data_IF_952367605619
#
_entry.id   IF_952367605619
#
_cell.length_a   1.000
_cell.length_b   1.000
_cell.length_c   1.000
_cell.angle_alpha   90.00
_cell.angle_beta   90.00
_cell.angle_gamma   90.00
#
_symmetry.space_group_name_H-M   'P 1'
#
loop_
_entity.id
_entity.type
_entity.pdbx_description
1 polymer ?
#
# COMPACT_ATOMS: atom_id res chain seq x y z
N UNK A 1 -2.01 -11.88 -24.97
CA UNK A 1 -0.52 -11.66 -24.26
C UNK A 1 -0.61 -12.84 -23.76
N UNK A 2 0.51 -13.49 -22.87
CA UNK A 2 0.21 -14.49 -22.16
C UNK A 2 -0.63 -14.53 -20.64
N UNK A 3 -0.85 -15.92 -20.58
CA UNK A 3 -2.73 -15.49 -19.39
C UNK A 3 -2.04 -15.05 -18.22
N UNK A 4 -0.70 -15.65 -17.97
CA UNK A 4 -0.08 -14.60 -16.27
C UNK A 4 0.14 -13.28 -16.52
N UNK A 5 0.52 -12.61 -17.79
CA UNK A 5 0.42 -11.18 -17.94
C UNK A 5 -0.73 -10.70 -17.29
N UNK A 6 -1.76 -11.28 -18.35
CA UNK A 6 -3.25 -10.47 -18.25
C UNK A 6 -3.98 -10.67 -16.85
N UNK A 7 -3.54 -11.70 -15.94
CA UNK A 7 -3.59 -11.89 -14.74
C UNK A 7 -3.10 -10.78 -14.01
N UNK A 8 -2.10 -10.08 -14.38
CA UNK A 8 -1.36 -9.69 -13.51
C UNK A 8 -2.14 -8.20 -13.61
N UNK A 9 -2.31 -7.73 -14.74
CA UNK A 9 -2.46 -6.58 -15.39
C UNK A 9 -3.93 -6.96 -14.78
N UNK A 10 -5.06 -7.87 -14.93
CA UNK A 10 -6.30 -7.63 -14.09
C UNK A 10 -6.39 -7.19 -12.83
N UNK A 11 -5.78 -7.53 -12.18
CA UNK A 11 -5.17 -7.15 -10.67
C UNK A 11 -5.24 -5.70 -10.69
N UNK A 12 -3.81 -5.02 -11.46
CA UNK A 12 -3.05 -3.62 -11.02
C UNK A 12 -4.44 -2.86 -11.89
N UNK A 13 -5.25 -2.95 -12.63
CA UNK A 13 -6.56 -2.43 -13.13
C UNK A 13 -7.72 -2.18 -11.90
N UNK A 14 -7.62 -3.21 -10.73
CA UNK A 14 -8.52 -2.80 -9.95
C UNK A 14 -8.17 -1.73 -8.64
N UNK A 15 -7.20 -1.42 -8.95
CA UNK A 15 -6.08 -0.24 -8.30
C UNK A 15 -6.42 1.37 -8.69
N UNK A 16 -7.39 1.79 -7.98
CA UNK A 16 -7.42 3.20 -8.17
C UNK A 16 -6.38 4.11 -8.99
N UNK A 17 -7.13 4.95 -9.80
CA UNK A 17 -6.34 5.69 -10.77
C UNK A 17 -5.52 4.81 -12.10
N UNK A 18 -5.62 3.63 -12.12
CA UNK A 18 -4.74 2.67 -13.18
C UNK A 18 -5.95 2.15 -14.24
N UNK A 19 -5.80 2.52 -14.79
CA UNK A 19 -6.30 1.74 -16.32
C UNK A 19 -6.09 1.26 -17.17
N UNK A 20 -6.13 0.58 -18.21
CA UNK A 20 -6.01 -0.47 -19.19
C UNK A 20 -4.36 -0.38 -19.41
N UNK A 21 -4.14 1.17 -20.11
CA UNK A 21 -3.16 1.36 -20.59
C UNK A 21 -1.93 1.54 -19.38
N UNK A 22 -2.69 2.33 -18.21
CA UNK A 22 -1.17 1.76 -17.71
C UNK A 22 -1.39 1.10 -16.49
N UNK A 23 -2.32 0.07 -16.59
CA UNK A 23 -1.72 -1.32 -15.87
C UNK A 23 -0.93 -2.19 -16.58
N UNK A 24 -1.04 -1.51 -18.13
CA UNK A 24 -0.04 -2.57 -18.90
C UNK A 24 1.07 -2.37 -18.92
N UNK A 25 1.26 -0.90 -18.90
CA UNK A 25 2.83 0.25 -18.66
C UNK A 25 3.44 -0.87 -17.43
N UNK A 26 2.62 -0.57 -16.38
CA UNK A 26 3.45 -1.17 -14.47
C UNK A 26 3.92 -2.55 -15.43
N UNK A 27 2.76 -3.87 -15.49
CA UNK A 27 2.97 -5.23 -15.73
C UNK A 27 4.51 -5.53 -16.45
N UNK A 28 4.64 -4.77 -17.64
CA UNK A 28 5.71 -4.97 -18.45
C UNK A 28 7.01 -4.03 -18.12
N UNK A 29 6.60 -3.45 -17.10
CA UNK A 29 8.08 -2.58 -16.70
C UNK A 29 8.10 -3.57 -15.64
N UNK A 30 7.73 -4.25 -14.42
CA UNK A 30 8.09 -5.36 -13.49
C UNK A 30 8.27 -6.47 -14.23
N UNK A 31 7.80 -6.74 -15.36
CA UNK A 31 8.10 -8.60 -15.85
C UNK A 31 9.19 -8.13 -16.83
N UNK A 32 9.72 -7.45 -17.52
CA UNK A 32 10.84 -7.26 -18.95
C UNK A 32 11.82 -6.33 -18.49
N UNK A 33 11.29 -5.10 -18.09
CA UNK A 33 11.91 -3.81 -18.38
C UNK A 33 12.99 -3.60 -16.70
N UNK A 34 12.65 -4.25 -15.80
CA UNK A 34 12.71 -4.02 -14.84
C UNK A 34 12.39 -5.53 -13.39
N UNK A 35 12.59 -6.75 -13.78
CA UNK A 35 12.12 -7.86 -13.22
C UNK A 35 12.29 -7.88 -11.67
N UNK A 36 13.94 -7.61 -11.73
CA UNK A 36 14.34 -7.41 -9.91
C UNK A 36 13.72 -6.40 -8.97
N UNK A 37 12.93 -5.34 -9.38
CA UNK A 37 11.73 -4.65 -9.06
C UNK A 37 11.05 -5.58 -8.07
N UNK A 38 10.27 -6.67 -8.90
CA UNK A 38 8.91 -7.08 -8.38
C UNK A 38 9.46 -8.02 -7.10
N UNK A 39 10.35 -8.71 -6.62
CA UNK A 39 10.42 -9.23 -5.45
C UNK A 39 10.29 -8.51 -4.65
N UNK A 40 11.21 -7.18 -4.50
CA UNK A 40 11.23 -6.47 -3.46
C UNK A 40 9.50 -5.49 -3.14
N UNK A 41 8.76 -4.98 -4.26
CA UNK A 41 7.43 -4.59 -4.52
C UNK A 41 6.41 -5.52 -3.74
N UNK A 42 6.45 -7.02 -3.75
CA UNK A 42 6.11 -8.00 -3.59
C UNK A 42 6.07 -8.33 -1.94
N UNK A 43 7.09 -8.37 -1.32
CA UNK A 43 7.48 -8.68 0.00
C UNK A 43 6.77 -7.46 0.89
N UNK A 44 7.08 -5.68 0.76
CA UNK A 44 6.64 -4.60 1.44
C UNK A 44 5.25 -4.90 1.00
N UNK A 45 4.52 -5.36 0.09
CA UNK A 45 3.07 -5.74 0.02
C UNK A 45 2.75 -6.40 1.10
N UNK A 46 3.36 -7.26 1.09
CA UNK A 46 3.15 -8.70 2.08
C UNK A 46 2.99 -8.13 3.88
N UNK A 47 4.35 -7.46 3.68
CA UNK A 47 4.68 -6.54 5.10
C UNK A 47 3.76 -6.00 5.38
N UNK A 48 3.48 -4.47 4.31
CA UNK A 48 2.67 -3.86 5.15
C UNK A 48 0.85 -4.31 5.59
N UNK A 49 0.74 -5.40 4.64
CA UNK A 49 -0.43 -6.24 5.14
C UNK A 49 -0.98 -6.50 5.99
N UNK A 50 0.31 -6.80 6.50
CA UNK A 50 0.20 -8.16 7.85
C UNK A 50 0.49 -6.99 9.06
N UNK A 51 1.33 -5.40 8.98
CA UNK A 51 1.60 -4.76 10.26
C UNK A 51 0.68 -3.33 10.22
N UNK A 52 0.46 -2.60 8.99
CA UNK A 52 -0.91 -1.91 8.88
C UNK A 52 -2.13 -2.01 9.47
N UNK A 53 -2.24 -1.35 10.66
CA UNK A 53 -3.58 -1.70 11.08
C UNK A 53 -4.61 0.28 11.28
N UNK A 54 -5.05 0.21 11.89
CA UNK A 54 -5.81 1.01 12.47
C UNK A 54 -5.63 1.46 13.99
N UNK A 55 -4.94 2.91 13.94
CA UNK A 55 -5.00 3.43 16.13
C UNK A 55 -6.23 3.28 16.72
N UNK A 56 -6.39 2.58 17.40
CA UNK A 56 -7.43 2.52 18.48
C UNK A 56 -8.40 3.69 19.15
N UNK A 57 -7.55 4.52 19.17
CA UNK A 57 -7.59 6.16 19.29
C UNK A 57 -8.69 7.12 18.31
N UNK A 58 -7.79 7.22 17.16
CA UNK A 58 -8.09 8.20 16.22
C UNK A 58 -8.12 7.32 14.76
N UNK A 59 -8.28 6.56 14.63
CA UNK A 59 -8.48 5.88 13.09
C UNK A 59 -7.09 5.72 12.63
N UNK A 60 -6.01 6.55 12.70
CA UNK A 60 -5.00 6.88 11.80
C UNK A 60 -4.49 5.47 11.56
N UNK A 61 -3.25 5.57 10.60
CA UNK A 61 -2.40 4.28 10.30
C UNK A 61 -1.44 4.19 11.17
N UNK A 62 -1.35 2.83 12.04
CA UNK A 62 -0.21 2.62 12.99
C UNK A 62 0.41 0.90 13.13
N UNK A 63 1.07 1.20 12.72
CA UNK A 63 1.67 -0.45 13.61
C UNK A 63 1.62 -0.94 14.91
N UNK A 64 1.27 -0.30 16.12
CA UNK A 64 1.00 -0.79 17.24
C UNK A 64 -0.45 -0.38 17.73
N UNK A 65 -0.55 -0.42 18.93
CA UNK A 65 -2.20 -0.48 19.12
C UNK A 65 -2.68 1.32 19.06
N UNK A 66 -1.82 2.29 19.42
CA UNK A 66 -1.61 3.93 18.89
C UNK A 66 -1.09 4.00 17.64
N UNK A 67 -1.27 4.99 17.12
CA UNK A 67 -0.57 5.59 16.30
C UNK A 67 1.04 6.67 17.03
N UNK A 68 1.82 7.13 15.97
CA UNK A 68 2.84 7.73 16.60
C UNK A 68 3.07 9.08 17.82
N UNK A 69 1.45 9.34 16.69
CA UNK A 69 0.59 10.80 17.41
C UNK A 69 -0.12 10.38 18.92
N UNK A 70 -0.59 9.61 18.74
CA UNK A 70 -1.74 9.19 20.29
C UNK A 70 -0.58 8.78 21.38
N UNK A 71 0.01 7.70 20.90
CA UNK A 71 1.50 7.69 21.84
C UNK A 71 2.27 8.48 22.36
N UNK A 72 2.65 9.58 21.69
CA UNK A 72 3.06 10.64 22.51
C UNK A 72 2.96 11.14 23.44
N UNK A 73 3.68 11.61 24.68
CA UNK A 73 3.05 12.06 25.96
C UNK A 73 3.18 13.61 25.78
N UNK A 74 3.94 13.98 24.50
CA UNK A 74 4.22 15.76 24.67
C UNK A 74 3.01 16.22 24.02
N UNK A 75 2.00 15.28 23.56
CA UNK A 75 1.26 16.06 22.33
C UNK A 75 0.08 16.27 23.80
N UNK A 76 -0.79 17.65 23.44
CA UNK A 76 -1.84 18.16 24.06
C UNK A 76 -2.70 17.28 23.37
N UNK A 77 -3.55 15.71 24.67
CA UNK A 77 -4.79 15.40 24.32
C UNK A 77 -6.17 15.87 24.74
N UNK A 78 -6.18 17.17 24.48
CA UNK A 78 -7.08 18.02 24.69
C UNK A 78 -7.78 18.64 23.09
N UNK A 79 -6.88 18.43 22.54
CA UNK A 79 -7.13 19.50 20.79
C UNK A 79 -7.22 17.84 20.06
N UNK A 80 -8.25 17.80 19.14
CA UNK A 80 -8.35 16.97 18.07
C UNK A 80 -8.56 17.50 16.62
N UNK A 81 -7.31 17.27 15.54
CA UNK A 81 -8.14 17.48 14.40
C UNK A 81 -8.84 16.61 13.47
N UNK A 82 -10.06 16.94 13.11
CA UNK A 82 -10.86 16.31 12.57
C UNK A 82 -10.27 16.21 10.55
N UNK A 83 -10.00 15.02 10.40
CA UNK A 83 -9.86 15.22 8.87
C UNK A 83 -10.34 13.58 8.06
#
# INVERSE_FOLDING_TARGET
MTPAFEKLQKHLKQLPGLGYRSSERIALHLLVEKPDRLPALVAALEEAAKSVRRCTCCGNLAEEELCGICGDERRDHGLVCVV
#
